data_IF_202025733433
#
_entry.id   IF_202025733433
#
_cell.length_a   1.000
_cell.length_b   1.000
_cell.length_c   1.000
_cell.angle_alpha   90.00
_cell.angle_beta   90.00
_cell.angle_gamma   90.00
#
_symmetry.space_group_name_H-M   'P 1'
#
loop_
_entity.id
_entity.type
_entity.pdbx_description
1 polymer ?
#
# COMPACT_ATOMS: atom_id res chain seq x y z
N UNK A 1 -3.91 26.06 -29.27
CA UNK A 1 -5.60 25.88 -28.90
C UNK A 1 -5.03 24.11 -27.86
N UNK A 2 -5.19 24.81 -26.77
CA UNK A 2 -5.08 23.38 -25.76
C UNK A 2 -6.07 22.71 -25.64
N UNK A 3 -5.92 21.48 -25.94
CA UNK A 3 -7.26 20.50 -26.04
C UNK A 3 -7.29 20.13 -24.08
N UNK A 4 -7.83 20.68 -23.68
CA UNK A 4 -8.54 20.48 -22.17
C UNK A 4 -9.12 19.12 -22.03
N UNK A 5 -8.39 18.20 -22.04
CA UNK A 5 -8.60 16.76 -21.62
C UNK A 5 -9.26 16.73 -20.74
N UNK A 6 -10.85 16.65 -20.14
CA UNK A 6 -11.15 16.53 -19.27
C UNK A 6 -11.36 15.08 -18.50
N UNK A 7 -10.08 14.83 -18.06
CA UNK A 7 -10.34 13.14 -17.67
C UNK A 7 -11.32 13.35 -16.85
N UNK A 8 -12.42 11.94 -16.49
CA UNK A 8 -13.39 11.62 -15.19
C UNK A 8 -12.77 12.00 -14.23
N UNK A 9 -13.39 12.18 -13.08
CA UNK A 9 -13.31 12.34 -11.50
C UNK A 9 -12.22 11.41 -11.54
N UNK A 10 -12.73 9.89 -11.55
CA UNK A 10 -12.45 8.85 -11.01
C UNK A 10 -11.19 9.10 -11.62
N UNK A 11 -10.38 9.09 -12.39
CA UNK A 11 -9.22 8.70 -12.74
C UNK A 11 -7.68 9.61 -12.47
N UNK A 12 -8.28 10.80 -12.25
CA UNK A 12 -7.84 11.86 -11.02
C UNK A 12 -7.93 11.33 -10.22
N UNK A 13 -8.52 10.96 -8.83
CA UNK A 13 -8.76 10.21 -7.83
C UNK A 13 -7.63 8.87 -7.67
N UNK A 14 -7.66 8.03 -8.82
CA UNK A 14 -7.03 7.14 -8.88
C UNK A 14 -5.23 7.17 -8.93
N UNK A 15 -5.55 8.14 -9.87
CA UNK A 15 -3.76 8.99 -10.46
C UNK A 15 -3.47 9.37 -8.62
N UNK A 16 -4.12 10.17 -8.30
CA UNK A 16 -3.76 10.79 -6.44
C UNK A 16 -3.04 9.42 -5.53
N UNK A 17 -4.15 8.44 -5.50
CA UNK A 17 -4.05 7.31 -4.90
C UNK A 17 -3.04 6.39 -5.40
N UNK A 18 -2.35 6.49 -6.45
CA UNK A 18 -1.01 5.79 -7.02
C UNK A 18 0.01 7.20 -6.75
N UNK A 19 -0.02 7.98 -7.09
CA UNK A 19 1.02 8.83 -6.56
C UNK A 19 1.52 8.97 -5.10
N UNK A 20 0.84 9.26 -4.15
CA UNK A 20 0.46 9.06 -2.95
C UNK A 20 1.80 7.61 -2.54
N UNK A 21 1.19 6.51 -2.80
CA UNK A 21 1.12 5.16 -3.22
C UNK A 21 3.07 5.66 -3.76
N UNK A 22 3.05 6.20 -4.66
CA UNK A 22 4.34 5.84 -4.97
C UNK A 22 5.83 6.69 -3.93
N UNK A 23 5.12 7.98 -2.94
CA UNK A 23 5.60 8.69 -2.17
C UNK A 23 6.14 7.83 -1.05
N UNK A 24 4.42 6.97 -0.42
CA UNK A 24 5.15 6.54 0.64
C UNK A 24 5.98 4.95 0.45
N UNK A 25 5.93 4.05 -0.91
CA UNK A 25 6.54 3.02 -0.73
C UNK A 25 7.98 3.57 -1.08
N UNK A 26 8.57 5.00 -1.47
CA UNK A 26 9.60 5.58 -1.86
C UNK A 26 10.10 5.45 -0.15
N UNK A 27 9.41 6.08 0.67
CA UNK A 27 9.55 6.62 2.09
C UNK A 27 9.82 5.33 2.87
N UNK A 28 9.26 4.37 2.71
CA UNK A 28 8.97 2.84 3.23
C UNK A 28 10.96 2.26 2.74
N UNK A 29 11.34 2.26 1.41
CA UNK A 29 12.30 1.82 0.31
C UNK A 29 13.38 2.37 1.45
N UNK A 30 13.64 3.95 1.77
CA UNK A 30 14.80 4.54 2.64
C UNK A 30 14.51 4.14 3.81
N UNK A 31 13.31 4.08 4.32
CA UNK A 31 13.04 3.83 6.40
C UNK A 31 14.20 2.53 6.03
N UNK A 32 13.83 1.75 5.57
CA UNK A 32 14.58 0.14 5.24
C UNK A 32 15.75 0.21 4.91
N UNK A 33 16.30 0.59 4.12
CA UNK A 33 17.20 0.56 3.55
C UNK A 33 18.80 1.45 4.70
N UNK A 34 17.74 2.33 5.80
CA UNK A 34 18.66 3.34 6.33
C UNK A 34 18.70 2.31 7.82
N UNK A 35 18.03 1.33 7.94
CA UNK A 35 18.20 0.44 8.99
C UNK A 35 17.41 0.69 10.23
N UNK A 36 17.29 1.98 10.16
CA UNK A 36 16.51 2.64 11.26
C UNK A 36 15.97 1.62 12.60
N UNK A 37 14.71 1.19 11.84
CA UNK A 37 14.06 0.38 12.48
C UNK A 37 15.01 -1.20 13.47
N UNK A 38 15.89 -1.58 13.20
CA UNK A 38 16.86 -2.50 13.84
C UNK A 38 18.41 -1.83 14.39
N UNK A 39 17.74 -0.60 14.45
CA UNK A 39 19.11 -0.05 14.85
C UNK A 39 19.16 -0.51 16.74
N UNK A 40 18.57 -0.25 16.50
CA UNK A 40 18.49 -0.88 18.42
C UNK A 40 18.69 -1.93 19.10
N UNK A 41 18.29 -2.77 18.09
CA UNK A 41 18.52 -4.02 18.37
C UNK A 41 20.12 -5.21 18.36
N UNK A 42 21.25 -4.23 17.45
CA UNK A 42 22.48 -4.29 17.67
C UNK A 42 22.85 -4.70 18.99
N UNK A 43 22.17 -3.81 19.80
CA UNK A 43 22.99 -4.33 21.49
C UNK A 43 22.58 -5.48 22.11
N UNK A 44 21.28 -5.78 21.40
CA UNK A 44 20.64 -6.64 22.00
C UNK A 44 20.85 -8.26 21.60
N UNK A 45 21.13 -8.36 20.16
CA UNK A 45 21.03 -9.63 19.58
C UNK A 45 22.22 -10.04 19.06
N UNK A 46 22.95 -11.10 18.75
CA UNK A 46 23.76 -12.23 18.29
C UNK A 46 23.87 -11.38 17.29
N UNK A 47 25.00 -10.99 16.54
CA UNK A 47 25.62 -10.61 15.79
C UNK A 47 25.39 -11.27 14.50
N UNK A 48 25.14 -12.43 13.94
CA UNK A 48 24.32 -13.22 12.69
C UNK A 48 23.18 -12.89 12.85
N UNK A 49 22.20 -12.93 14.58
CA UNK A 49 20.61 -12.63 13.87
C UNK A 49 20.59 -11.12 13.54
N UNK A 50 21.14 -10.09 13.94
CA UNK A 50 21.66 -8.65 13.18
C UNK A 50 21.76 -8.74 12.08
N UNK A 51 23.01 -9.16 11.21
CA UNK A 51 22.95 -9.10 10.16
C UNK A 51 21.70 -10.01 9.13
N UNK A 52 21.25 -11.12 9.48
CA UNK A 52 20.07 -11.91 8.66
C UNK A 52 18.90 -10.85 8.75
N UNK A 53 19.06 -10.10 9.86
CA UNK A 53 17.75 -9.39 9.95
C UNK A 53 17.58 -8.03 8.99
N UNK A 54 19.46 -7.77 8.76
CA UNK A 54 19.53 -6.41 8.03
C UNK A 54 19.60 -6.86 6.33
N UNK A 55 19.89 -8.14 5.75
CA UNK A 55 19.64 -8.79 4.88
C UNK A 55 17.86 -8.72 4.35
N UNK A 56 17.11 -9.14 5.65
CA UNK A 56 15.79 -9.04 5.13
C UNK A 56 14.95 -7.63 5.17
N UNK A 57 15.52 -7.04 5.87
CA UNK A 57 15.46 -5.31 5.91
C UNK A 57 15.73 -4.83 4.28
N UNK A 58 16.55 -4.94 3.65
CA UNK A 58 17.18 -4.59 2.03
C UNK A 58 16.55 -5.16 1.25
N UNK A 59 16.14 -6.55 1.59
CA UNK A 59 15.35 -7.13 0.72
C UNK A 59 13.94 -7.09 0.26
N UNK A 60 13.45 -6.24 1.74
CA UNK A 60 12.00 -5.41 1.71
C UNK A 60 12.34 -3.82 1.07
N UNK A 61 13.18 -3.33 1.21
CA UNK A 61 13.67 -1.79 0.91
C UNK A 61 13.51 -2.77 -0.80
N UNK A 62 14.15 -3.01 -1.49
CA UNK A 62 14.70 -3.16 -2.66
C UNK A 62 12.89 -3.59 -3.33
N UNK A 63 12.23 -3.87 -3.11
CA UNK A 63 10.74 -4.83 -2.80
C UNK A 63 9.67 -2.99 -3.25
N UNK A 64 9.85 -2.59 -2.10
CA UNK A 64 9.45 -1.55 -1.78
C UNK A 64 9.66 -0.39 -2.89
N UNK A 65 11.34 -0.28 -3.08
CA UNK A 65 11.40 0.70 -4.53
C UNK A 65 10.59 0.01 -5.63
N UNK A 66 10.75 -1.45 -5.93
CA UNK A 66 10.17 -1.77 -6.96
C UNK A 66 8.92 -1.55 -7.25
N UNK A 67 8.32 -1.54 -6.05
CA UNK A 67 6.51 -0.96 -5.97
C UNK A 67 6.36 0.12 -6.61
N UNK A 68 7.50 1.11 -5.97
CA UNK A 68 7.37 2.82 -6.30
C UNK A 68 7.19 2.96 -7.73
N UNK A 69 8.39 2.50 -8.67
CA UNK A 69 8.22 1.81 -9.48
C UNK A 69 7.19 1.39 -10.59
N UNK A 70 6.97 0.62 -10.16
CA UNK A 70 5.66 0.28 -10.92
C UNK A 70 4.77 1.13 -10.48
N UNK A 71 4.16 1.23 -9.33
CA UNK A 71 2.73 2.32 -9.33
C UNK A 71 3.36 3.52 -9.90
N UNK A 72 4.33 4.23 -10.27
CA UNK A 72 5.18 5.46 -11.07
C UNK A 72 4.64 5.21 -12.38
N UNK A 73 4.55 4.19 -13.11
CA UNK A 73 4.23 3.36 -14.28
C UNK A 73 2.60 3.51 -14.60
N UNK A 74 1.98 2.48 -13.63
CA UNK A 74 0.98 2.50 -13.16
C UNK A 74 0.05 4.03 -13.69
N UNK A 75 0.99 5.14 -12.83
CA UNK A 75 -0.25 6.20 -12.86
C UNK A 75 -0.09 7.17 -13.87
N UNK A 76 0.89 6.73 -15.05
CA UNK A 76 1.26 8.02 -15.85
C UNK A 76 0.34 7.10 -17.42
N UNK A 77 -0.27 5.87 -17.27
CA UNK A 77 -1.35 5.67 -18.01
C UNK A 77 -1.89 4.33 -17.63
N UNK A 78 -2.64 5.06 -16.41
CA UNK A 78 -4.13 4.07 -15.70
C UNK A 78 -4.84 3.58 -16.43
N UNK A 79 -4.67 4.11 -17.72
CA UNK A 79 -6.06 3.16 -18.65
C UNK A 79 -5.47 2.06 -19.23
N UNK A 80 -4.14 2.11 -20.17
CA UNK A 80 -3.37 1.15 -20.69
C UNK A 80 -3.13 -0.30 -19.12
N UNK A 81 -3.32 0.29 -18.29
CA UNK A 81 -3.01 -0.78 -17.20
C UNK A 81 -4.11 -1.41 -16.32
N UNK A 82 -5.32 -1.31 -16.95
CA UNK A 82 -6.49 -1.15 -16.01
C UNK A 82 -6.61 -2.67 -15.14
N UNK A 83 -6.59 -3.55 -16.29
CA UNK A 83 -6.46 -5.11 -15.36
C UNK A 83 -5.56 -5.63 -14.46
N UNK A 84 -3.92 -4.82 -14.82
CA UNK A 84 -2.75 -5.01 -13.80
C UNK A 84 -3.05 -3.65 -12.50
N UNK A 85 -3.70 -3.09 -12.20
CA UNK A 85 -4.73 -2.32 -11.62
C UNK A 85 -5.61 -3.13 -10.52
N UNK A 86 -6.45 -3.56 -11.48
CA UNK A 86 -7.54 -4.56 -11.05
C UNK A 86 -7.20 -5.67 -10.10
N UNK A 87 -6.07 -6.27 -10.72
CA UNK A 87 -5.43 -7.48 -9.66
C UNK A 87 -4.51 -6.76 -8.77
N UNK A 88 -3.76 -6.02 -8.85
CA UNK A 88 -2.95 -4.89 -7.11
C UNK A 88 -4.42 -4.78 -6.55
N UNK A 89 -5.71 -4.23 -7.06
CA UNK A 89 -6.51 -3.40 -5.78
C UNK A 89 -6.87 -4.75 -5.44
N UNK A 90 -7.49 -5.83 -5.94
CA UNK A 90 -7.66 -7.61 -5.66
C UNK A 90 -6.82 -7.62 -4.02
N UNK A 91 -5.66 -8.25 -4.61
CA UNK A 91 -4.70 -7.99 -3.62
C UNK A 91 -4.20 -7.11 -2.52
N UNK A 92 -4.58 -5.87 -2.64
CA UNK A 92 -4.46 -4.73 -1.80
C UNK A 92 -5.53 -5.05 -0.84
N UNK A 93 -6.64 -6.16 -1.11
CA UNK A 93 -7.92 -5.64 -0.40
C UNK A 93 -7.45 -7.38 0.44
N UNK A 94 -6.74 -8.60 0.10
CA UNK A 94 -6.45 -9.45 0.43
C UNK A 94 -5.31 -9.29 1.77
N UNK A 95 -4.55 -8.20 1.19
CA UNK A 95 -3.12 -7.75 2.46
C UNK A 95 -3.95 -6.79 3.25
N UNK A 96 -4.90 -5.93 3.34
CA UNK A 96 -5.55 -5.36 4.55
C UNK A 96 -6.30 -6.38 5.10
N UNK A 97 -6.68 -7.51 4.87
CA UNK A 97 -7.47 -8.56 5.77
C UNK A 97 -6.58 -9.35 6.34
N UNK A 98 -5.15 -9.43 5.74
CA UNK A 98 -4.10 -9.90 6.63
C UNK A 98 -3.93 -9.38 8.12
N UNK A 99 -3.74 -7.57 7.57
CA UNK A 99 -3.07 -6.42 8.65
C UNK A 99 -4.36 -6.51 9.30
N UNK A 100 -5.57 -6.63 9.10
CA UNK A 100 -6.62 -6.57 10.11
C UNK A 100 -6.56 -6.92 11.34
N UNK A 101 -6.43 -8.85 10.87
CA UNK A 101 -6.09 -10.20 11.15
C UNK A 101 -4.93 -9.73 12.51
N UNK A 102 -4.10 -9.29 11.88
CA UNK A 102 -2.59 -8.94 12.54
C UNK A 102 -2.74 -8.41 13.82
N UNK A 103 -3.62 -7.24 13.23
CA UNK A 103 -3.94 -6.20 14.02
C UNK A 103 -4.93 -6.20 15.84
N UNK A 104 -5.31 -7.67 15.51
CA UNK A 104 -6.69 -8.15 16.80
C UNK A 104 -5.86 -9.13 17.58
N UNK A 105 -4.39 -9.64 16.88
CA UNK A 105 -3.21 -11.07 17.92
C UNK A 105 -2.95 -9.75 18.64
N UNK A 106 -2.88 -10.28 20.48
CA UNK A 106 -2.06 -9.96 21.88
C UNK A 106 -0.62 -9.40 21.13
N UNK A 107 -0.18 -9.22 21.97
CA UNK A 107 1.02 -8.30 21.86
C UNK A 107 2.15 -9.77 22.24
N UNK A 108 1.60 -10.23 23.29
CA UNK A 108 2.19 -11.84 24.17
C UNK A 108 2.47 -12.71 23.07
N UNK A 109 1.45 -13.23 22.26
CA UNK A 109 1.65 -13.75 21.08
C UNK A 109 2.79 -13.35 19.81
N UNK A 110 2.75 -11.72 19.42
CA UNK A 110 3.96 -11.51 18.66
C UNK A 110 5.33 -11.21 19.08
N UNK A 111 5.04 -11.13 20.68
CA UNK A 111 6.59 -11.00 21.47
C UNK A 111 7.47 -12.76 20.93
N UNK A 112 6.31 -13.97 20.65
CA UNK A 112 7.65 -15.20 20.39
C UNK A 112 8.20 -15.12 18.90
N UNK A 113 7.68 -13.79 18.60
CA UNK A 113 8.96 -13.45 17.19
C UNK A 113 9.73 -12.74 17.58
N UNK A 114 11.02 -13.05 17.10
CA UNK A 114 12.29 -12.24 17.45
C UNK A 114 12.37 -11.11 17.32
N UNK A 115 11.89 -11.16 15.83
CA UNK A 115 11.94 -9.75 15.33
C UNK A 115 10.89 -8.68 15.50
N UNK A 116 9.75 -8.99 16.68
CA UNK A 116 9.13 -7.81 17.59
C UNK A 116 9.44 -7.52 18.76
N UNK A 117 10.91 -7.86 19.12
CA UNK A 117 10.80 -7.43 20.36
C UNK A 117 11.38 -5.79 20.53
N UNK A 118 11.12 -5.09 19.52
CA UNK A 118 11.01 -3.43 19.70
C UNK A 118 9.52 -3.07 19.94
N UNK A 119 9.39 -3.13 21.17
CA UNK A 119 7.68 -2.40 21.13
C UNK A 119 7.34 -1.39 20.41
N UNK A 120 6.77 -1.29 19.45
CA UNK A 120 5.73 -0.12 19.01
C UNK A 120 4.57 -0.07 19.37
N UNK A 121 3.98 1.03 20.64
CA UNK A 121 2.88 0.82 21.33
C UNK A 121 1.93 1.27 20.42
N UNK A 122 2.04 1.80 18.98
CA UNK A 122 0.81 2.32 18.36
C UNK A 122 1.17 1.33 17.38
N UNK A 123 1.87 0.15 16.92
CA UNK A 123 2.08 -1.00 16.07
C UNK A 123 0.41 -1.42 15.82
N UNK A 124 -0.74 -1.64 16.68
CA UNK A 124 -1.88 -2.48 16.01
C UNK A 124 -2.66 -0.96 15.22
N UNK A 125 -2.43 0.49 16.26
CA UNK A 125 -2.94 1.86 14.84
C UNK A 125 -2.32 1.96 13.96
N UNK A 126 -1.07 1.46 13.52
CA UNK A 126 -0.54 1.60 12.24
C UNK A 126 -0.96 0.47 11.32
N UNK A 127 -1.16 -0.77 11.57
CA UNK A 127 -1.57 -2.05 11.06
C UNK A 127 -3.05 -1.51 10.87
N UNK A 128 -4.37 -1.04 11.44
CA UNK A 128 -5.52 -0.28 10.79
C UNK A 128 -5.75 0.61 9.94
N UNK A 129 -4.71 1.36 10.23
CA UNK A 129 -4.50 2.52 9.09
C UNK A 129 -3.78 2.21 7.92
N UNK A 130 -3.79 1.11 7.81
CA UNK A 130 -2.99 0.34 5.86
C UNK A 130 -3.87 -0.28 5.85
N UNK A 131 -4.63 -1.07 6.64
CA UNK A 131 -5.64 -1.60 6.02
C UNK A 131 -6.68 -0.91 5.73
N UNK A 132 -7.19 -0.05 6.29
CA UNK A 132 -8.06 1.31 5.86
C UNK A 132 -7.63 1.92 4.27
N UNK A 133 -6.47 1.91 4.64
CA UNK A 133 -6.09 3.19 3.06
C UNK A 133 -6.32 2.01 1.83
N UNK A 134 -6.17 0.62 2.08
CA UNK A 134 -5.62 -0.79 1.23
C UNK A 134 -7.25 -1.17 0.65
N UNK A 135 -8.13 -1.21 1.53
CA UNK A 135 -9.56 -0.94 1.93
C UNK A 135 -10.59 0.05 0.87
N UNK A 136 -9.75 1.24 1.33
CA UNK A 136 -10.11 2.26 0.23
C UNK A 136 -9.68 2.61 -1.20
N UNK A 137 -8.80 2.08 -1.43
CA UNK A 137 -8.13 1.77 -2.71
C UNK A 137 -8.39 1.14 -3.34
N UNK A 138 -9.05 -0.46 -3.08
CA UNK A 138 -9.76 -1.69 -3.69
C UNK A 138 -11.40 -0.94 -3.86
N UNK A 139 -11.76 -0.07 -2.92
CA UNK A 139 -12.90 0.41 -3.09
C UNK A 139 -13.24 1.44 -4.26
N UNK A 140 -12.16 2.01 -4.73
CA UNK A 140 -12.33 3.34 -5.94
C UNK A 140 -11.94 2.81 -6.84
N UNK A 141 -10.97 1.74 -7.16
CA UNK A 141 -11.01 0.73 -8.25
C UNK A 141 -11.58 -0.09 -8.59
N UNK A 142 -12.57 -0.62 -8.26
CA UNK A 142 -13.26 -2.14 -8.28
C UNK A 142 -14.97 -1.53 -8.25
N UNK A 143 -14.99 -0.28 -7.13
CA UNK A 143 -16.53 0.32 -6.57
C UNK A 143 -16.37 1.94 -7.03
N UNK A 144 -15.67 2.09 -8.86
CA UNK A 144 -15.65 2.84 -8.99
C UNK A 144 -17.09 4.17 -8.63
N UNK A 145 -17.14 5.31 -8.63
CA UNK A 145 -18.65 5.72 -9.18
C UNK A 145 -19.31 5.71 -9.99
N UNK A 146 -18.85 5.04 -10.90
CA UNK A 146 -19.18 4.39 -12.55
C UNK A 146 -20.09 3.13 -12.60
N UNK A 147 -20.87 2.51 -11.56
CA UNK A 147 -21.98 2.35 -11.98
C UNK A 147 -22.95 3.16 -11.80
N UNK A 148 -23.10 3.97 -10.68
CA UNK A 148 -23.94 5.04 -10.31
C UNK A 148 -23.74 6.51 -12.21
N UNK A 149 -23.22 6.34 -12.36
CA UNK A 149 -23.64 7.78 -13.73
C UNK A 149 -23.35 6.82 -14.52
N UNK A 150 -22.87 5.93 -14.63
CA UNK A 150 -23.29 5.08 -16.23
C UNK A 150 -24.51 4.65 -16.14
N UNK A 151 -25.48 4.15 -15.07
CA UNK A 151 -27.18 3.88 -14.75
C UNK A 151 -27.36 5.63 -14.85
N UNK A 152 -27.11 6.32 -14.15
CA UNK A 152 -27.99 7.77 -14.10
C UNK A 152 -28.37 8.27 -15.43
N UNK A 153 -27.62 8.54 -16.23
CA UNK A 153 -27.16 8.99 -17.28
C UNK A 153 -28.05 8.14 -18.99
N UNK A 154 -27.93 6.83 -19.10
CA UNK A 154 -28.66 5.59 -19.71
C UNK A 154 -29.54 5.43 -19.22
N UNK A 155 -30.52 5.76 -18.42
CA UNK A 155 -32.00 5.83 -18.23
C UNK A 155 -32.88 7.09 -18.35
N UNK A 156 -32.15 7.94 -18.68
CA UNK A 156 -32.84 9.53 -18.31
C UNK A 156 -33.13 10.32 -19.51
N UNK A 157 -32.73 9.04 -20.61
CA UNK A 157 -32.49 10.11 -21.98
C UNK A 157 -33.58 9.39 -23.42
N UNK A 158 -34.67 8.27 -22.71
CA UNK A 158 -35.82 7.97 -23.33
C UNK A 158 -37.02 8.33 -22.22
N UNK A 159 -37.60 9.48 -22.72
CA UNK A 159 -38.83 9.79 -22.38
C UNK A 159 -38.87 11.46 -23.04
#
# INVERSE_FOLDING_TARGET
MTLITNRPTNQRVVGWLLRFGVVFMLAESVFHFSALRISGARQLWPTSAWYYALLFNWLWASASLLIAIVLYYLQRDARRYRDLIGAVSWFGLFHAGVLTYFSTVSIEQKLILPSLYVWNPYYSVQLRLEAAVLVVFFAVVQFPLAKWVWRAVTSGGER
#
